data_IF_318996465319
#
_entry.id   IF_318996465319
#
_cell.length_a   1.000
_cell.length_b   1.000
_cell.length_c   1.000
_cell.angle_alpha   90.00
_cell.angle_beta   90.00
_cell.angle_gamma   90.00
#
_symmetry.space_group_name_H-M   'P 1'
#
loop_
_entity.id
_entity.type
_entity.pdbx_description
1 polymer ?
#
# COMPACT_ATOMS: atom_id res chain seq x y z
N UNK A 1 18.39 -7.91 -20.69
CA UNK A 1 16.76 -8.21 -20.62
C UNK A 1 16.10 -7.23 -19.45
N UNK A 2 15.71 -6.30 -19.85
CA UNK A 2 15.00 -5.77 -18.97
C UNK A 2 13.50 -6.58 -18.79
N UNK A 3 14.11 -6.49 -17.39
CA UNK A 3 12.53 -7.57 -16.38
C UNK A 3 11.35 -6.27 -16.12
N UNK A 4 10.29 -6.34 -17.00
CA UNK A 4 9.37 -5.28 -17.15
C UNK A 4 8.44 -6.14 -16.11
N UNK A 5 8.69 -4.88 -14.69
CA UNK A 5 7.91 -5.25 -13.50
C UNK A 5 7.03 -4.48 -13.51
N UNK A 6 5.31 -5.38 -13.65
CA UNK A 6 4.36 -5.06 -13.75
C UNK A 6 4.01 -4.07 -12.49
N UNK A 7 3.39 -2.80 -13.33
CA UNK A 7 2.54 -1.63 -12.40
C UNK A 7 2.51 -2.34 -10.89
N UNK A 8 2.97 -1.80 -10.02
CA UNK A 8 2.21 -2.40 -8.20
C UNK A 8 0.46 -2.43 -8.54
N UNK A 9 -0.16 -1.56 -9.20
CA UNK A 9 -1.27 -1.46 -9.06
C UNK A 9 -2.12 -2.78 -9.30
N UNK A 10 -1.42 -2.91 -10.77
CA UNK A 10 -1.76 -4.90 -11.34
C UNK A 10 -1.09 -5.90 -10.25
N UNK A 11 -0.46 -5.46 -9.34
CA UNK A 11 0.12 -6.72 -8.44
C UNK A 11 -0.99 -6.86 -7.84
N UNK A 12 -1.36 -5.42 -6.19
CA UNK A 12 -2.65 -6.41 -6.09
C UNK A 12 -3.85 -6.32 -6.52
N UNK A 13 -4.45 -5.74 -7.45
CA UNK A 13 -5.07 -6.56 -8.08
C UNK A 13 -5.13 -7.39 -8.74
N UNK A 14 -4.12 -7.98 -9.49
CA UNK A 14 -3.63 -9.34 -9.66
C UNK A 14 -4.12 -10.49 -8.88
N UNK A 15 -3.52 -9.89 -7.21
CA UNK A 15 -3.43 -10.97 -5.88
C UNK A 15 -5.08 -10.90 -5.62
N UNK A 16 -5.75 -9.82 -6.00
CA UNK A 16 -7.51 -9.85 -5.30
C UNK A 16 -8.16 -10.74 -6.27
N UNK A 17 -7.89 -10.41 -7.64
CA UNK A 17 -8.49 -11.55 -8.12
C UNK A 17 -8.05 -12.99 -8.44
N UNK A 18 -6.62 -13.52 -8.53
CA UNK A 18 -6.60 -14.44 -8.08
C UNK A 18 -6.78 -15.37 -6.94
N UNK A 19 -6.62 -14.74 -5.96
CA UNK A 19 -7.49 -15.08 -4.62
C UNK A 19 -8.56 -15.34 -4.73
N UNK A 20 -9.35 -14.36 -5.10
CA UNK A 20 -10.67 -14.38 -5.05
C UNK A 20 -11.18 -15.54 -5.96
N UNK A 21 -10.87 -15.51 -7.30
CA UNK A 21 -11.13 -16.77 -8.32
C UNK A 21 -10.72 -18.42 -7.52
N UNK A 22 -9.72 -18.33 -6.73
CA UNK A 22 -9.47 -19.46 -5.88
C UNK A 22 -10.55 -20.10 -5.05
N UNK A 23 -11.30 -18.92 -4.00
CA UNK A 23 -11.59 -19.40 -3.06
C UNK A 23 -13.43 -19.50 -4.19
N UNK A 24 -13.41 -18.65 -4.97
CA UNK A 24 -15.19 -18.94 -5.76
C UNK A 24 -15.08 -20.72 -6.18
N UNK A 25 -13.95 -20.67 -6.70
CA UNK A 25 -13.48 -22.02 -6.90
C UNK A 25 -13.66 -23.39 -5.78
N UNK A 26 -13.09 -22.79 -4.77
CA UNK A 26 -13.07 -24.01 -3.58
C UNK A 26 -14.37 -24.01 -3.43
N UNK A 27 -15.03 -22.88 -3.05
CA UNK A 27 -16.90 -22.76 -2.75
C UNK A 27 -17.63 -23.52 -3.59
N UNK A 28 -17.61 -23.43 -4.93
CA UNK A 28 -18.37 -24.00 -5.82
C UNK A 28 -18.03 -25.08 -6.02
N UNK A 29 -17.14 -25.62 -5.82
CA UNK A 29 -16.47 -27.48 -5.36
C UNK A 29 -17.52 -28.24 -3.74
N UNK A 30 -17.09 -27.05 -3.17
CA UNK A 30 -17.92 -27.93 -1.82
C UNK A 30 -19.61 -27.90 -2.50
N UNK A 31 -20.11 -27.43 -3.20
CA UNK A 31 -21.83 -27.62 -3.32
C UNK A 31 -21.43 -28.72 -4.42
N UNK A 32 -20.79 -28.83 -5.36
CA UNK A 32 -20.80 -29.90 -6.78
C UNK A 32 -20.46 -31.36 -5.59
N UNK A 33 -19.30 -31.38 -4.76
CA UNK A 33 -19.20 -32.44 -3.98
C UNK A 33 -20.37 -33.21 -3.65
N UNK A 34 -21.01 -32.20 -2.86
CA UNK A 34 -22.49 -32.35 -1.79
C UNK A 34 -23.13 -33.10 -2.82
N UNK A 35 -23.51 -32.56 -4.07
CA UNK A 35 -24.33 -32.81 -4.81
C UNK A 35 -24.10 -33.98 -5.63
N UNK A 36 -22.74 -34.72 -5.85
CA UNK A 36 -21.81 -35.47 -6.46
C UNK A 36 -22.33 -36.53 -5.64
N UNK A 37 -22.03 -36.42 -4.15
CA UNK A 37 -22.02 -37.16 -3.00
C UNK A 37 -23.55 -37.70 -2.35
N UNK A 38 -24.18 -37.06 -2.75
CA UNK A 38 -25.75 -37.23 -2.69
C UNK A 38 -26.37 -38.23 -3.48
N UNK A 39 -25.90 -38.08 -4.77
CA UNK A 39 -26.24 -38.91 -6.06
C UNK A 39 -25.77 -40.30 -5.87
N UNK A 40 -24.30 -40.55 -5.79
CA UNK A 40 -23.51 -41.97 -5.26
C UNK A 40 -23.81 -42.44 -4.05
N UNK A 41 -24.66 -41.88 -3.07
CA UNK A 41 -24.71 -42.40 -1.45
C UNK A 41 -23.27 -42.20 -0.70
N UNK A 42 -22.26 -41.65 -1.28
CA UNK A 42 -20.92 -41.68 -0.40
C UNK A 42 -20.49 -40.66 0.19
N UNK A 43 -20.93 -40.48 1.83
CA UNK A 43 -20.82 -39.49 2.46
C UNK A 43 -19.24 -39.30 2.67
N UNK A 44 -18.77 -40.21 3.03
CA UNK A 44 -16.70 -39.94 3.51
C UNK A 44 -16.47 -39.43 2.74
N UNK A 45 -16.54 -39.50 0.89
CA UNK A 45 -15.82 -38.80 0.09
C UNK A 45 -16.53 -37.30 0.17
N UNK A 46 -17.56 -37.04 0.71
CA UNK A 46 -18.30 -35.58 0.64
C UNK A 46 -17.89 -34.71 1.59
N UNK A 47 -17.32 -35.47 3.47
CA UNK A 47 -17.14 -35.26 4.19
C UNK A 47 -15.51 -34.49 4.16
N UNK A 48 -15.13 -35.23 3.63
CA UNK A 48 -13.42 -35.33 3.72
C UNK A 48 -13.40 -34.34 2.12
N UNK A 49 -13.57 -34.56 1.03
CA UNK A 49 -13.79 -33.42 -0.07
C UNK A 49 -14.17 -31.87 0.88
N UNK A 50 -15.15 -31.94 1.36
CA UNK A 50 -15.69 -30.69 1.25
C UNK A 50 -14.46 -29.40 2.28
N UNK A 51 -14.50 -30.49 3.85
CA UNK A 51 -13.39 -29.92 4.82
C UNK A 51 -12.33 -29.82 3.85
N UNK A 52 -11.67 -30.39 3.01
CA UNK A 52 -10.37 -29.71 2.46
C UNK A 52 -10.59 -28.23 1.45
N UNK A 53 -12.04 -28.55 0.92
CA UNK A 53 -12.29 -27.49 0.00
C UNK A 53 -12.66 -26.03 1.10
N UNK A 54 -13.02 -26.47 2.60
CA UNK A 54 -13.53 -25.05 3.26
C UNK A 54 -12.14 -24.90 3.51
N UNK A 55 -10.83 -25.33 3.95
CA UNK A 55 -9.75 -24.59 4.43
C UNK A 55 -8.97 -24.04 3.20
N UNK A 56 -9.18 -24.61 2.23
CA UNK A 56 -9.00 -24.10 1.03
C UNK A 56 -9.49 -22.65 0.81
N UNK A 57 -10.49 -22.27 1.00
CA UNK A 57 -11.43 -21.11 0.90
C UNK A 57 -11.13 -20.18 1.39
N UNK A 58 -10.87 -21.19 2.99
CA UNK A 58 -10.77 -19.85 4.10
C UNK A 58 -9.38 -18.94 3.89
N UNK A 59 -8.26 -20.10 3.47
CA UNK A 59 -7.22 -19.58 3.78
C UNK A 59 -7.01 -18.44 2.52
N UNK A 60 -7.50 -18.60 1.19
CA UNK A 60 -7.44 -17.62 -0.04
C UNK A 60 -8.73 -16.45 0.61
N UNK A 61 -9.60 -16.69 1.15
CA UNK A 61 -10.88 -15.45 1.20
C UNK A 61 -10.18 -14.78 2.10
N UNK A 62 -9.00 -15.37 3.25
CA UNK A 62 -8.50 -13.76 4.06
C UNK A 62 -7.66 -13.06 3.64
N UNK A 63 -6.76 -13.63 2.63
CA UNK A 63 -6.00 -13.72 1.73
C UNK A 63 -6.68 -12.28 0.41
N UNK A 64 -8.04 -12.55 0.04
CA UNK A 64 -8.08 -12.07 -0.73
C UNK A 64 -8.67 -10.99 -0.31
N UNK A 65 -9.18 -10.60 1.17
CA UNK A 65 -9.61 -9.49 2.01
C UNK A 65 -8.43 -8.48 2.34
N UNK A 66 -7.03 -9.29 2.42
CA UNK A 66 -5.91 -8.77 2.60
C UNK A 66 -5.65 -7.26 1.25
N UNK A 67 -5.47 -8.42 0.44
CA UNK A 67 -5.09 -7.64 -1.10
C UNK A 67 -6.33 -6.86 -1.19
N UNK A 68 -7.36 -6.91 -0.82
CA UNK A 68 -8.67 -5.88 -1.35
C UNK A 68 -8.67 -4.36 -0.99
N UNK A 69 -8.42 -4.92 0.57
CA UNK A 69 -8.28 -4.14 1.64
C UNK A 69 -6.80 -2.82 1.58
N UNK A 70 -5.82 -3.43 0.76
CA UNK A 70 -4.52 -2.95 0.76
C UNK A 70 -4.84 -1.90 -0.66
N UNK A 71 -5.78 -3.05 -2.20
CA UNK A 71 -5.92 -2.16 -3.19
C UNK A 71 -6.98 -0.58 -2.47
N UNK A 72 -8.03 -0.91 -2.24
CA UNK A 72 -8.61 -0.34 -2.00
C UNK A 72 -8.31 1.37 -1.28
N UNK A 73 -6.92 0.49 -0.39
CA UNK A 73 -6.39 1.91 0.72
C UNK A 73 -5.43 2.79 -0.44
N UNK A 74 -4.63 2.41 -1.20
CA UNK A 74 -3.74 2.90 -1.85
C UNK A 74 -4.80 3.89 -3.45
N UNK A 75 -5.55 3.11 -3.71
CA UNK A 75 -6.46 3.84 -4.73
C UNK A 75 -7.15 5.10 -3.89
N UNK A 76 -7.45 4.90 -2.50
CA UNK A 76 -8.05 6.65 -2.09
C UNK A 76 -7.32 7.46 -1.49
N UNK A 77 -6.00 6.97 -1.22
CA UNK A 77 -4.39 7.79 -1.06
C UNK A 77 -4.00 8.76 -2.14
N UNK A 78 -4.48 7.86 -3.30
CA UNK A 78 -4.35 8.40 -4.75
C UNK A 78 -5.08 9.09 -5.14
N UNK A 79 -6.21 9.36 -4.91
CA UNK A 79 -7.60 10.26 -5.34
C UNK A 79 -7.29 11.17 -4.36
N UNK A 80 -7.17 11.43 -3.28
CA UNK A 80 -6.79 12.25 -2.70
C UNK A 80 -5.31 13.13 -2.88
N UNK A 81 -4.42 12.78 -3.25
CA UNK A 81 -3.64 13.34 -3.47
C UNK A 81 -3.37 14.05 -5.02
N UNK A 82 -4.11 13.05 -6.19
CA UNK A 82 -4.39 13.79 -7.66
C UNK A 82 -5.52 14.78 -7.45
N UNK A 83 -6.23 15.21 -5.75
CA UNK A 83 -7.47 15.77 -6.02
C UNK A 83 -6.86 17.19 -5.92
N UNK A 84 -5.55 17.62 -5.58
CA UNK A 84 -4.94 19.06 -5.09
C UNK A 84 -4.39 19.30 -6.11
N UNK A 85 -4.47 20.27 -6.73
CA UNK A 85 -4.03 20.93 -8.13
C UNK A 85 -2.89 21.65 -8.06
N UNK A 86 -2.03 22.36 -6.75
CA UNK A 86 -0.96 22.45 -6.89
C UNK A 86 0.16 21.28 -6.71
N UNK A 87 0.17 19.66 -6.45
CA UNK A 87 0.63 19.06 -6.03
C UNK A 87 0.48 17.83 -7.04
N UNK A 88 2.23 17.22 -7.10
CA UNK A 88 2.29 16.05 -8.11
C UNK A 88 2.06 14.95 -7.45
N UNK A 89 1.17 14.14 -7.58
CA UNK A 89 1.59 12.22 -7.18
C UNK A 89 2.06 11.50 -8.08
N UNK A 90 2.87 10.99 -7.59
CA UNK A 90 3.46 9.90 -8.44
C UNK A 90 3.17 8.31 -7.48
N UNK A 91 2.64 7.82 -8.39
CA UNK A 91 2.45 6.55 -7.40
C UNK A 91 3.12 4.99 -8.35
N UNK A 92 3.40 3.94 -7.42
CA UNK A 92 4.17 2.80 -7.78
C UNK A 92 5.08 2.90 -8.34
N UNK A 93 5.99 3.69 -7.73
CA UNK A 93 7.57 4.04 -8.09
C UNK A 93 8.45 2.82 -7.59
N UNK A 94 8.87 2.38 -8.85
CA UNK A 94 10.01 1.22 -8.62
C UNK A 94 11.11 2.42 -8.91
N UNK A 95 12.24 2.29 -7.94
CA UNK A 95 13.54 3.15 -8.20
C UNK A 95 14.17 1.68 -8.87
N UNK A 96 15.50 2.38 -9.79
CA UNK A 96 16.25 1.51 -10.56
C UNK A 96 17.25 0.35 -9.74
N UNK A 97 17.02 -0.83 -10.15
CA UNK A 97 17.55 -1.82 -9.15
C UNK A 97 16.88 -2.30 -7.66
N UNK A 98 15.47 -1.90 -7.67
CA UNK A 98 14.96 -2.07 -6.50
C UNK A 98 13.96 -3.09 -6.71
N UNK A 99 13.62 -4.28 -5.85
CA UNK A 99 12.43 -5.03 -6.26
C UNK A 99 11.09 -4.35 -5.13
N UNK A 100 11.01 -3.25 -4.61
CA UNK A 100 10.24 -3.03 -3.98
C UNK A 100 9.87 -1.20 -4.30
N UNK A 101 8.36 -1.01 -4.79
CA UNK A 101 7.79 0.06 -4.59
C UNK A 101 7.63 0.75 -3.81
N UNK A 102 7.29 2.06 -3.96
CA UNK A 102 7.21 3.52 -3.54
C UNK A 102 5.64 3.43 -3.52
N UNK A 103 4.92 3.23 -2.92
CA UNK A 103 3.38 3.49 -2.59
C UNK A 103 2.88 4.91 -3.10
N UNK A 104 3.41 6.01 -2.88
CA UNK A 104 3.05 7.41 -3.27
C UNK A 104 4.52 8.19 -3.18
N UNK A 105 4.65 8.95 -4.30
CA UNK A 105 5.91 10.04 -4.26
C UNK A 105 5.10 11.38 -4.62
N UNK A 106 4.89 12.24 -3.53
CA UNK A 106 4.18 14.15 -3.81
C UNK A 106 5.72 14.31 -3.91
N UNK A 107 5.32 15.41 -4.97
CA UNK A 107 6.43 16.43 -5.46
C UNK A 107 5.41 17.86 -5.48
N UNK A 108 6.31 18.66 -4.57
CA UNK A 108 5.18 19.94 -4.00
C UNK A 108 6.58 21.11 -4.59
N UNK A 109 5.74 22.19 -4.21
CA UNK A 109 6.88 23.35 -4.09
C UNK A 109 7.83 23.10 -3.04
N UNK A 110 7.53 22.45 -2.05
CA UNK A 110 8.23 22.70 -0.44
C UNK A 110 8.90 21.15 -0.33
N UNK A 111 9.16 20.33 -1.80
CA UNK A 111 10.17 19.13 -1.59
C UNK A 111 9.15 18.19 -1.90
N UNK A 112 9.63 16.63 -2.10
CA UNK A 112 9.43 15.52 -2.05
C UNK A 112 9.24 14.81 -1.00
N UNK A 113 8.29 14.01 -0.79
CA UNK A 113 7.11 13.53 0.25
C UNK A 113 6.86 11.90 -0.17
N UNK A 114 7.61 10.69 0.39
CA UNK A 114 7.30 9.98 -0.19
C UNK A 114 6.21 9.30 1.61
N UNK A 115 5.30 8.32 0.51
CA UNK A 115 3.94 8.17 1.56
C UNK A 115 4.08 6.72 1.63
N UNK A 116 3.42 5.70 2.22
CA UNK A 116 3.47 4.56 2.62
C UNK A 116 2.04 4.40 2.76
N UNK A 117 1.18 3.58 2.19
CA UNK A 117 0.01 3.25 2.61
C UNK A 117 -0.16 1.98 3.43
N UNK A 118 -0.77 2.55 4.62
CA UNK A 118 -1.30 0.81 5.20
C UNK A 118 -2.58 0.97 5.85
N UNK A 119 -3.99 -0.26 5.19
CA UNK A 119 -4.47 -0.77 5.97
C UNK A 119 -5.30 -1.32 7.13
N UNK A 120 -5.35 -0.18 8.02
CA UNK A 120 -5.52 -1.10 9.34
C UNK A 120 -6.84 -0.73 10.05
N UNK A 121 -7.51 -2.21 10.38
CA UNK A 121 -8.99 -2.19 11.10
C UNK A 121 -8.77 -1.46 12.79
N UNK A 122 -9.42 -0.84 13.31
CA UNK A 122 -9.56 -1.43 14.45
C UNK A 122 -8.60 -0.12 15.68
N UNK A 123 -8.24 -0.27 16.45
CA UNK A 123 -7.00 -0.01 17.33
C UNK A 123 -5.68 0.30 16.86
N UNK A 124 -5.18 1.25 16.54
CA UNK A 124 -3.77 1.24 15.82
C UNK A 124 -3.05 2.04 17.27
N UNK A 125 -2.15 1.67 18.20
CA UNK A 125 -1.73 2.43 18.83
C UNK A 125 -0.03 2.66 18.64
N UNK A 126 0.77 3.73 18.88
CA UNK A 126 1.78 3.88 18.37
C UNK A 126 2.79 4.47 19.76
N UNK A 127 3.80 3.45 20.42
CA UNK A 127 4.33 4.09 21.91
C UNK A 127 5.59 3.15 21.61
N UNK A 128 6.42 4.63 21.72
CA UNK A 128 8.19 4.27 21.99
C UNK A 128 8.65 3.57 20.42
N UNK A 129 8.27 3.82 19.63
CA UNK A 129 8.46 3.19 18.01
C UNK A 129 7.96 2.06 17.96
N UNK A 130 7.16 1.62 18.74
CA UNK A 130 6.71 -0.13 18.40
C UNK A 130 4.99 0.25 17.98
N UNK A 131 4.63 -0.50 17.07
CA UNK A 131 3.56 -0.24 16.42
C UNK A 131 2.27 -1.30 17.06
N UNK A 132 0.73 -0.87 17.64
CA UNK A 132 0.37 -2.08 18.08
C UNK A 132 -0.85 -2.14 17.66
N UNK A 133 -1.52 -3.55 16.94
CA UNK A 133 -2.75 -3.66 16.17
C UNK A 133 -3.43 -4.48 17.08
N UNK A 134 -4.47 -4.17 17.91
CA UNK A 134 -5.40 -4.89 18.52
C UNK A 134 -5.07 -5.57 19.54
N UNK A 135 -3.88 -5.04 19.85
CA UNK A 135 -3.01 -5.23 21.25
C UNK A 135 -1.52 -6.07 20.95
N UNK A 136 -1.29 -6.42 19.88
CA UNK A 136 -0.44 -7.15 19.48
C UNK A 136 0.85 -6.33 19.06
N UNK A 137 1.82 -6.39 18.75
CA UNK A 137 3.16 -5.84 18.07
C UNK A 137 3.44 -6.34 16.94
N UNK A 138 3.65 -5.53 15.97
CA UNK A 138 3.30 -5.57 14.58
C UNK A 138 4.44 -4.59 13.76
N UNK A 139 5.50 -5.10 12.79
CA UNK A 139 5.85 -4.45 11.95
C UNK A 139 5.99 -3.12 12.15
N UNK A 140 6.67 -1.94 12.00
CA UNK A 140 7.19 -0.52 11.93
C UNK A 140 6.73 -0.09 10.68
N UNK A 141 5.74 0.45 9.97
CA UNK A 141 5.71 1.10 8.93
C UNK A 141 6.79 2.10 8.30
N UNK A 142 7.04 2.70 9.18
CA UNK A 142 8.09 4.02 9.47
C UNK A 142 9.11 3.53 9.17
N UNK A 143 9.86 1.90 9.49
CA UNK A 143 11.23 1.87 8.77
C UNK A 143 10.91 1.42 7.32
N UNK A 144 9.65 0.90 6.83
CA UNK A 144 9.60 0.95 5.23
C UNK A 144 9.94 2.62 4.56
N UNK A 145 8.88 3.21 4.81
CA UNK A 145 9.05 4.62 4.20
C UNK A 145 10.34 5.19 4.79
N UNK A 146 10.82 5.60 5.67
CA UNK A 146 12.18 5.76 6.18
C UNK A 146 13.29 4.99 4.75
N UNK A 147 13.57 3.65 4.95
CA UNK A 147 14.02 3.03 3.60
C UNK A 147 13.40 3.33 1.69
N UNK A 148 12.23 3.40 2.09
CA UNK A 148 12.01 4.30 0.82
C UNK A 148 12.31 5.50 0.41
N UNK A 149 12.09 6.60 1.22
CA UNK A 149 12.68 7.91 1.06
C UNK A 149 14.43 8.00 1.08
N UNK A 150 15.29 7.09 1.98
CA UNK A 150 16.58 6.98 1.60
C UNK A 150 17.37 6.60 0.37
N UNK A 151 16.26 5.06 -0.13
CA UNK A 151 16.77 5.35 -1.71
C UNK A 151 16.45 6.02 -2.68
N UNK A 152 15.19 7.04 -2.46
CA UNK A 152 14.73 7.70 -3.20
C UNK A 152 15.82 9.23 -2.78
N UNK A 153 16.42 9.88 -1.74
CA UNK A 153 17.64 10.84 -1.71
C UNK A 153 18.90 10.04 -2.41
N UNK A 154 19.12 8.76 -2.77
CA UNK A 154 20.32 8.18 -3.11
C UNK A 154 20.05 8.22 -4.65
N UNK A 155 19.01 8.09 -5.01
CA UNK A 155 18.89 8.41 -6.27
C UNK A 155 18.51 9.80 -6.83
N UNK A 156 18.04 10.91 -6.27
CA UNK A 156 18.29 11.99 -6.63
C UNK A 156 20.02 12.62 -6.20
N UNK A 157 20.40 11.99 -5.41
CA UNK A 157 21.77 12.58 -5.59
C UNK A 157 22.94 12.24 -6.54
N UNK A 158 22.71 11.16 -6.53
CA UNK A 158 23.04 10.35 -7.93
C UNK A 158 22.81 10.92 -9.21
N UNK A 159 22.00 11.89 -9.43
CA UNK A 159 20.98 12.42 -10.66
C UNK A 159 21.17 13.81 -10.14
N UNK A 160 22.00 14.64 -9.71
CA UNK A 160 22.43 16.02 -9.65
C UNK A 160 20.83 16.75 -8.75
N UNK A 161 20.15 16.16 -8.09
CA UNK A 161 18.86 16.71 -7.29
C UNK A 161 19.46 16.93 -5.89
N UNK A 162 19.40 17.52 -4.71
CA UNK A 162 19.64 18.11 -3.57
C UNK A 162 18.97 16.64 -2.78
N UNK A 163 19.15 15.87 -1.80
CA UNK A 163 18.46 15.09 -1.46
C UNK A 163 17.82 15.35 -0.26
N UNK A 164 18.39 16.46 0.16
CA UNK A 164 17.42 17.04 1.37
C UNK A 164 15.78 17.99 1.30
N UNK A 165 15.70 17.92 -0.15
CA UNK A 165 14.20 17.76 -0.55
C UNK A 165 13.40 16.46 0.11
N UNK A 166 13.28 15.18 0.03
CA UNK A 166 13.26 14.68 0.14
C UNK A 166 12.87 14.29 1.94
N UNK A 167 11.42 14.08 2.27
CA UNK A 167 10.68 13.99 3.39
C UNK A 167 9.95 12.32 3.25
N UNK A 168 9.95 11.94 4.55
CA UNK A 168 9.18 10.33 4.97
C UNK A 168 7.93 10.87 5.55
N UNK A 169 6.39 10.37 4.62
CA UNK A 169 5.15 10.55 5.73
C UNK A 169 4.75 9.11 6.03
N UNK A 170 4.06 8.63 6.58
CA UNK A 170 2.84 7.48 6.50
C UNK A 170 2.07 7.59 6.51
N UNK A 171 0.81 7.47 5.54
CA UNK A 171 -0.58 7.49 5.79
C UNK A 171 -1.34 5.82 6.18
N UNK A 172 -1.94 6.00 7.08
CA UNK A 172 -2.77 4.90 8.07
C UNK A 172 -3.81 5.32 7.15
N UNK A 173 -4.43 4.46 6.46
CA UNK A 173 -6.22 4.17 6.15
C UNK A 173 -6.84 3.11 7.20
N UNK A 174 -7.72 3.86 8.35
CA UNK A 174 -8.94 3.08 8.76
C UNK A 174 -9.52 2.85 7.27
N UNK A 175 -9.51 1.95 7.07
CA UNK A 175 -10.46 1.58 5.86
C UNK A 175 -12.26 1.13 7.08
N UNK A 176 -11.66 0.82 8.19
CA UNK A 176 -12.21 0.70 9.35
C UNK A 176 -12.11 2.22 10.07
N UNK A 177 -13.03 2.43 10.98
CA UNK A 177 -12.65 3.91 11.47
C UNK A 177 -11.84 2.97 12.51
N UNK A 178 -10.55 3.45 12.08
CA UNK A 178 -9.37 3.38 13.19
C UNK A 178 -9.18 4.14 14.32
N UNK A 179 -9.39 4.18 15.42
CA UNK A 179 -9.19 5.42 16.38
C UNK A 179 -7.44 4.89 16.65
N UNK A 180 -6.71 6.38 16.07
CA UNK A 180 -5.17 6.30 16.10
C UNK A 180 -5.14 7.43 17.92
N UNK A 181 -4.37 6.39 18.74
CA UNK A 181 -3.77 6.88 19.71
C UNK A 181 -2.28 6.77 19.88
N UNK A 182 -2.30 8.10 19.87
CA UNK A 182 -0.96 8.19 19.84
C UNK A 182 -0.28 9.00 21.44
N UNK A 183 0.98 8.13 21.90
CA UNK A 183 1.44 8.76 23.40
C UNK A 183 2.68 9.50 23.08
N UNK A 184 2.98 9.75 21.60
CA UNK A 184 3.99 9.85 21.11
C UNK A 184 4.17 11.47 19.80
N UNK A 185 5.18 12.06 20.31
CA UNK A 185 5.02 13.04 18.70
C UNK A 185 5.25 12.77 17.64
N UNK A 186 4.38 11.93 16.64
CA UNK A 186 4.84 10.85 15.43
C UNK A 186 4.01 11.93 14.40
N UNK A 187 4.52 13.33 14.32
CA UNK A 187 4.30 14.52 13.34
C UNK A 187 3.37 14.00 12.09
N UNK A 188 4.51 12.39 11.21
CA UNK A 188 4.21 11.97 10.00
C UNK A 188 3.53 10.68 9.81
N UNK A 189 2.56 10.93 10.51
CA UNK A 189 1.91 9.39 11.17
C UNK A 189 0.56 10.26 10.56
N UNK A 190 -0.81 9.67 9.34
CA UNK A 190 -1.74 10.64 9.23
C UNK A 190 -3.17 9.21 8.82
N UNK A 191 -3.91 9.94 9.34
CA UNK A 191 -5.36 9.52 8.41
C UNK A 191 -5.43 10.05 7.40
N UNK A 192 -6.57 8.89 6.41
CA UNK A 192 -6.84 9.64 5.30
C UNK A 192 -7.06 11.13 5.12
N UNK A 193 -7.91 11.90 6.74
CA UNK A 193 -8.42 12.67 6.70
C UNK A 193 -7.70 13.82 7.54
N UNK A 194 -6.50 13.23 7.66
CA UNK A 194 -5.47 13.80 8.13
C UNK A 194 -4.63 14.60 6.74
N UNK A 195 -4.19 13.51 6.34
CA UNK A 195 -3.48 13.91 4.85
C UNK A 195 -4.18 15.08 4.03
N UNK A 196 -5.48 14.82 3.92
CA UNK A 196 -5.93 15.85 3.14
C UNK A 196 -5.47 17.20 3.54
N UNK A 197 -6.27 17.48 5.31
CA UNK A 197 -5.68 18.32 5.81
C UNK A 197 -3.82 19.17 5.79
N UNK A 198 -3.29 18.36 6.05
CA UNK A 198 -1.76 17.63 5.73
C UNK A 198 -1.27 18.78 4.64
N UNK A 199 -1.57 18.40 3.13
CA UNK A 199 -1.21 18.24 1.73
C UNK A 199 -1.69 20.22 1.73
N UNK A 200 -3.13 20.67 2.18
CA UNK A 200 -3.58 21.79 1.92
C UNK A 200 -2.60 22.88 3.25
N UNK A 201 -2.21 22.44 3.81
CA UNK A 201 -1.38 23.33 4.93
C UNK A 201 0.25 23.38 5.02
N UNK A 202 0.89 22.37 3.89
CA UNK A 202 2.35 22.74 3.60
C UNK A 202 2.90 23.87 3.83
N UNK A 203 3.65 23.97 4.79
CA UNK A 203 4.28 24.98 5.07
C UNK A 203 4.85 25.36 3.77
N UNK A 204 5.36 26.67 3.21
CA UNK A 204 5.93 27.49 1.75
C UNK A 204 7.34 27.35 2.13
N UNK A 205 8.03 26.49 1.48
CA UNK A 205 9.47 26.26 1.06
C UNK A 205 10.14 26.81 -0.20
N UNK A 206 10.69 27.87 -0.24
CA UNK A 206 10.97 28.11 -1.81
C UNK A 206 12.25 27.52 -2.23
N UNK A 207 12.13 26.17 -2.32
CA UNK A 207 12.49 25.54 -3.81
C UNK A 207 13.26 26.32 -5.04
N UNK A 208 14.35 25.78 -5.52
CA UNK A 208 14.57 26.54 -6.77
C UNK A 208 14.05 25.85 -7.87
N UNK A 209 13.47 26.66 -8.65
CA UNK A 209 12.50 26.05 -10.09
C UNK A 209 13.54 25.24 -10.88
N UNK A 210 14.54 25.32 -10.50
CA UNK A 210 15.58 24.50 -11.66
C UNK A 210 15.43 23.18 -10.51
N UNK A 211 15.29 22.85 -9.38
CA UNK A 211 15.36 21.61 -8.96
C UNK A 211 14.38 20.92 -9.04
N UNK A 212 13.08 21.62 -8.73
CA UNK A 212 12.14 21.62 -8.69
C UNK A 212 11.51 20.77 -10.26
N UNK A 213 11.81 21.12 -11.37
CA UNK A 213 11.88 20.40 -12.51
C UNK A 213 13.01 19.62 -12.83
N UNK A 214 13.80 19.75 -12.33
CA UNK A 214 15.02 18.64 -11.98
C UNK A 214 14.33 16.74 -11.30
N UNK A 215 13.86 17.17 -10.43
CA UNK A 215 13.07 16.60 -9.50
C UNK A 215 11.59 15.65 -10.14
N UNK A 216 11.22 16.53 -10.70
CA UNK A 216 9.74 16.30 -11.76
C UNK A 216 10.28 15.43 -12.47
N UNK A 217 11.08 16.09 -13.68
CA UNK A 217 12.00 14.91 -14.90
C UNK A 217 11.94 14.08 -14.67
N UNK A 218 13.02 13.61 -13.26
CA UNK A 218 13.35 11.79 -13.00
C UNK A 218 12.18 11.20 -12.36
N UNK A 219 10.98 11.86 -11.62
CA UNK A 219 9.82 11.32 -11.02
C UNK A 219 8.84 10.82 -12.46
N UNK A 220 8.99 11.38 -13.33
CA UNK A 220 7.97 11.32 -14.80
C UNK A 220 8.84 10.13 -15.44
N UNK A 221 9.93 9.80 -15.68
CA UNK A 221 11.21 9.27 -16.03
C UNK A 221 10.82 7.59 -15.41
N UNK A 222 10.88 7.81 -13.63
CA UNK A 222 10.65 6.35 -12.96
C UNK A 222 9.13 6.30 -13.27
N UNK A 223 8.25 6.56 -13.49
CA UNK A 223 6.57 6.56 -13.95
C UNK A 223 6.74 5.72 -15.39
N UNK A 224 7.25 5.96 -16.40
CA UNK A 224 7.16 5.40 -17.33
C UNK A 224 8.05 3.89 -17.38
N UNK A 225 8.34 4.09 -16.30
CA UNK A 225 9.51 2.58 -16.49
C UNK A 225 8.80 1.53 -15.23
N UNK A 226 7.45 2.18 -14.68
CA UNK A 226 6.75 1.12 -13.70
C UNK A 226 5.35 1.02 -14.29
#
# INVERSE_FOLDING_TARGET
MSIIHPDPHTYLRRMVFRKGTIAILAFSGILIISVVSFIFKNLVLSVVGSVLLLVLFMVNYDSFLKYLLGFIGEFRVKGIIDSHEHILGYHNIILPGEYSNIDHVILTKQGVICVETKSFGGKLSIYQGKWYYGGEMKWNPMQQVTQNSKKLKEYFDKNGVDPEIVRSGIVVLGVLPAKLIRKDRYKTVFTYRQLSRYLLNLPYWDLDRLELEKAKSLLEQLKKHS
#
